data_IF_373101553481
#
_entry.id   IF_373101553481
#
_cell.length_a   1.000
_cell.length_b   1.000
_cell.length_c   1.000
_cell.angle_alpha   90.00
_cell.angle_beta   90.00
_cell.angle_gamma   90.00
#
_symmetry.space_group_name_H-M   'P 1'
#
loop_
_entity.id
_entity.type
_entity.pdbx_description
1 polymer ?
#
# COMPACT_ATOMS: atom_id res chain seq x y z
N UNK A 1 -1.55 2.83 -60.33
CA UNK A 1 -2.38 2.63 -59.02
C UNK A 1 -1.92 1.22 -58.52
N UNK A 2 -1.42 1.25 -57.22
CA UNK A 2 -1.87 1.84 -55.99
C UNK A 2 -0.85 1.59 -54.75
N UNK A 3 -1.13 1.79 -54.19
CA UNK A 3 -0.26 1.88 -52.84
C UNK A 3 -0.59 1.34 -51.79
N UNK A 4 -0.30 0.28 -51.15
CA UNK A 4 -0.86 -0.07 -49.88
C UNK A 4 -0.38 0.79 -48.44
N UNK A 5 -0.70 1.55 -48.14
CA UNK A 5 -0.50 1.70 -46.82
C UNK A 5 -1.59 1.63 -45.90
N UNK A 6 -1.29 0.27 -44.80
CA UNK A 6 -2.15 0.19 -43.89
C UNK A 6 -1.72 0.04 -41.90
N UNK A 7 -1.93 0.80 -41.56
CA UNK A 7 -1.18 0.88 -39.90
C UNK A 7 -1.61 -0.25 -39.49
N UNK A 8 -0.76 -0.57 -38.41
CA UNK A 8 -0.86 -1.63 -37.47
C UNK A 8 -1.85 -1.25 -35.95
N UNK A 9 -2.64 -2.03 -35.90
CA UNK A 9 -3.56 -1.20 -34.55
C UNK A 9 -3.51 -3.06 -33.78
N UNK A 10 -2.95 -3.70 -32.78
CA UNK A 10 -3.05 -3.02 -31.32
C UNK A 10 -3.99 -4.03 -30.76
N UNK A 11 -2.88 -4.57 -29.43
CA UNK A 11 -3.97 -5.46 -28.74
C UNK A 11 -3.50 -6.56 -28.26
N UNK A 12 -1.44 -6.85 -27.86
CA UNK A 12 -1.33 -7.85 -27.66
C UNK A 12 -1.37 -7.24 -25.83
N UNK A 13 -1.56 -7.98 -25.01
CA UNK A 13 -1.42 -7.37 -23.46
C UNK A 13 0.09 -7.44 -23.36
N UNK A 14 0.67 -6.50 -23.31
CA UNK A 14 2.02 -6.22 -22.60
C UNK A 14 2.01 -6.99 -21.33
N UNK A 15 2.82 -8.43 -21.31
CA UNK A 15 2.79 -9.51 -20.60
C UNK A 15 4.36 -8.41 -19.77
N UNK A 16 3.53 -7.61 -18.45
CA UNK A 16 4.03 -6.67 -17.44
C UNK A 16 5.89 -7.21 -17.69
N UNK A 17 6.37 -6.76 -18.04
CA UNK A 17 7.68 -6.83 -17.90
C UNK A 17 8.55 -7.29 -16.85
N UNK A 18 9.76 -8.07 -16.01
CA UNK A 18 9.82 -8.85 -15.26
C UNK A 18 10.18 -7.23 -14.44
N UNK A 19 9.49 -6.97 -12.89
CA UNK A 19 9.42 -6.11 -12.07
C UNK A 19 10.49 -6.13 -11.43
N UNK A 20 12.45 -6.51 -11.72
CA UNK A 20 13.47 -6.38 -10.94
C UNK A 20 13.71 -4.87 -10.76
N UNK A 21 13.02 -4.41 -9.52
CA UNK A 21 13.35 -3.53 -8.77
C UNK A 21 12.78 -3.15 -7.39
N UNK A 22 12.41 -4.30 -6.63
CA UNK A 22 12.27 -4.26 -4.90
C UNK A 22 13.45 -3.83 -4.43
N UNK A 23 13.77 -2.19 -4.15
CA UNK A 23 14.80 -1.63 -3.85
C UNK A 23 15.84 -2.71 -2.89
N UNK A 24 17.00 -2.76 -3.96
CA UNK A 24 18.19 -3.92 -4.09
C UNK A 24 18.20 -4.90 -2.72
N UNK A 25 17.36 -6.13 -2.73
CA UNK A 25 17.97 -7.52 -1.92
C UNK A 25 16.80 -8.69 -2.83
N UNK A 26 17.74 -9.66 -2.90
CA UNK A 26 16.83 -10.55 -3.57
C UNK A 26 16.87 -11.62 -1.84
N UNK A 27 15.78 -12.44 -1.97
CA UNK A 27 15.17 -13.75 -0.71
C UNK A 27 15.15 -13.34 0.61
N UNK A 28 16.03 -12.26 0.98
CA UNK A 28 16.06 -12.50 2.83
C UNK A 28 15.63 -10.56 2.90
N UNK A 29 16.61 -9.70 2.30
CA UNK A 29 16.34 -8.28 2.65
C UNK A 29 15.31 -7.66 2.50
N UNK A 30 14.01 -8.25 1.48
CA UNK A 30 12.79 -8.23 1.60
C UNK A 30 11.64 -8.09 2.57
N UNK A 31 12.13 -9.37 2.98
CA UNK A 31 11.22 -9.11 4.42
C UNK A 31 11.80 -8.46 5.39
N UNK A 32 12.78 -8.18 5.43
CA UNK A 32 13.19 -7.52 6.40
C UNK A 32 12.74 -5.87 6.68
N UNK A 33 12.93 -5.32 5.11
CA UNK A 33 12.93 -4.01 4.83
C UNK A 33 11.41 -4.28 4.92
N UNK A 34 10.18 -5.20 4.68
CA UNK A 34 8.88 -5.29 4.82
C UNK A 34 8.31 -5.06 6.25
N UNK A 35 8.98 -6.46 7.18
CA UNK A 35 9.21 -6.24 8.51
C UNK A 35 9.01 -4.69 9.72
N UNK A 36 10.20 -4.28 9.23
CA UNK A 36 10.97 -3.29 9.74
C UNK A 36 9.57 -1.63 9.25
N UNK A 37 9.07 -1.85 7.73
CA UNK A 37 8.41 -0.77 7.53
C UNK A 37 6.85 -0.99 8.01
N UNK A 38 6.21 -2.22 8.25
CA UNK A 38 5.41 -2.81 9.48
C UNK A 38 5.55 -1.76 11.04
N UNK A 39 6.72 -2.27 11.16
CA UNK A 39 6.70 -1.86 13.02
C UNK A 39 6.67 -0.33 13.19
N UNK A 40 7.52 0.39 12.19
CA UNK A 40 7.69 1.55 11.93
C UNK A 40 6.30 2.97 11.58
N UNK A 41 5.43 1.83 10.84
CA UNK A 41 4.43 2.53 11.21
C UNK A 41 3.31 2.67 11.96
N UNK A 42 3.47 1.22 12.77
CA UNK A 42 3.01 0.65 13.65
C UNK A 42 2.95 1.46 15.06
N UNK A 43 4.92 2.23 15.59
CA UNK A 43 5.27 2.77 16.32
C UNK A 43 4.55 4.35 15.86
N UNK A 44 4.52 4.85 14.48
CA UNK A 44 3.96 6.18 14.10
C UNK A 44 2.23 6.39 14.73
N UNK A 45 1.64 5.22 14.58
CA UNK A 45 0.27 5.20 14.70
C UNK A 45 0.18 5.11 16.29
N UNK A 46 0.68 4.62 17.22
CA UNK A 46 0.69 4.45 18.38
C UNK A 46 1.49 5.89 19.49
N UNK A 47 1.91 6.26 18.80
CA UNK A 47 2.87 7.78 19.09
C UNK A 47 1.50 8.78 18.72
N UNK A 48 0.70 8.30 18.29
CA UNK A 48 -0.33 9.28 17.76
C UNK A 48 -1.63 8.64 18.76
N UNK A 49 -1.48 7.86 19.40
CA UNK A 49 -2.19 7.70 20.42
C UNK A 49 -3.87 6.58 19.76
N UNK A 50 -3.20 6.17 18.78
CA UNK A 50 -4.22 5.13 17.61
C UNK A 50 -3.83 3.79 18.32
N UNK A 51 -4.72 3.06 18.32
CA UNK A 51 -4.30 1.56 18.15
C UNK A 51 -4.05 0.72 16.90
N UNK A 52 -3.10 0.31 17.19
CA UNK A 52 -2.10 -0.14 15.84
C UNK A 52 -1.78 -1.98 15.67
N UNK A 53 -2.37 -2.81 15.00
CA UNK A 53 -2.18 -4.21 15.14
C UNK A 53 -1.47 -4.49 13.13
N UNK A 54 -0.43 -5.26 13.87
CA UNK A 54 0.05 -5.47 12.35
C UNK A 54 -0.44 -7.10 11.82
N UNK A 55 -1.14 -6.79 10.74
CA UNK A 55 -1.16 -8.33 10.22
C UNK A 55 -0.36 -8.79 8.98
N UNK A 56 0.86 -9.28 9.50
CA UNK A 56 2.38 -9.87 8.82
C UNK A 56 2.33 -10.84 7.35
N UNK A 57 0.99 -11.57 7.69
CA UNK A 57 0.71 -12.79 6.40
C UNK A 57 0.13 -11.84 5.22
N UNK A 58 -0.06 -10.28 5.13
CA UNK A 58 -0.52 -9.56 4.08
C UNK A 58 -0.19 -8.32 4.03
N UNK A 59 1.23 -8.38 4.97
CA UNK A 59 1.83 -6.61 5.20
C UNK A 59 0.86 -5.75 5.49
N UNK A 60 -0.30 -6.11 6.23
CA UNK A 60 -1.01 -4.64 6.41
C UNK A 60 -0.87 -4.31 8.20
N UNK A 61 -0.67 -2.98 8.42
CA UNK A 61 -1.00 -2.31 9.77
C UNK A 61 -2.64 -1.94 9.75
N UNK A 62 -3.16 -2.39 10.90
CA UNK A 62 -5.12 -2.22 11.31
C UNK A 62 -4.94 -0.79 11.82
N UNK A 63 -5.35 0.19 11.85
CA UNK A 63 -5.23 1.51 12.83
C UNK A 63 -6.53 1.82 13.27
N UNK A 64 -6.94 1.81 14.58
CA UNK A 64 -8.43 2.90 14.85
C UNK A 64 -8.21 3.32 16.10
N UNK A 65 -9.04 4.36 15.95
CA UNK A 65 -9.12 4.74 17.49
C UNK A 65 -9.71 3.71 18.26
N UNK A 66 -8.67 3.89 19.62
CA UNK A 66 -9.21 3.77 20.94
C UNK A 66 -10.35 4.15 21.06
N UNK A 67 -10.89 4.85 21.51
CA UNK A 67 -11.82 5.60 22.10
C UNK A 67 -13.27 5.06 20.96
N UNK A 68 -13.12 4.90 19.50
CA UNK A 68 -14.43 4.35 18.49
C UNK A 68 -13.57 3.26 17.92
N UNK A 69 -13.72 1.67 18.74
CA UNK A 69 -13.40 0.74 17.73
C UNK A 69 -14.25 0.23 16.42
N UNK A 70 -15.29 1.18 16.41
CA UNK A 70 -16.46 1.11 14.97
C UNK A 70 -15.40 1.41 13.64
N UNK A 71 -14.31 2.16 14.21
CA UNK A 71 -13.86 2.88 12.84
C UNK A 71 -11.97 2.12 12.44
N UNK A 72 -12.11 1.50 11.65
CA UNK A 72 -10.72 0.98 11.54
C UNK A 72 -10.26 1.74 10.27
N UNK A 73 -9.07 1.54 9.95
CA UNK A 73 -8.54 1.65 8.72
C UNK A 73 -7.08 0.63 8.49
N UNK A 74 -7.20 -0.02 7.05
CA UNK A 74 -6.09 -0.85 7.06
C UNK A 74 -4.88 -0.20 6.03
N UNK A 75 -3.71 -0.24 6.31
CA UNK A 75 -3.17 0.18 5.58
C UNK A 75 -2.05 -1.12 5.00
N UNK A 76 -2.11 -1.10 3.75
CA UNK A 76 -1.52 -2.63 2.93
C UNK A 76 -0.26 -1.86 2.38
N UNK A 77 1.03 -2.87 2.85
CA UNK A 77 2.54 -2.21 2.05
C UNK A 77 2.84 -3.07 1.21
N UNK A 78 2.46 -2.56 -0.56
CA UNK A 78 2.31 -3.06 -1.66
C UNK A 78 3.69 -2.71 -2.66
N UNK A 79 4.53 -3.18 -3.26
CA UNK A 79 5.01 -3.11 -4.37
C UNK A 79 4.57 -1.67 -5.26
N UNK A 80 5.27 -0.39 -5.67
CA UNK A 80 4.81 0.12 -6.81
C UNK A 80 5.78 1.18 -7.54
N UNK A 81 5.59 0.70 -8.82
CA UNK A 81 6.63 1.33 -9.79
C UNK A 81 8.23 1.22 -8.85
N UNK A 82 8.57 0.14 -8.73
CA UNK A 82 9.94 -0.34 -7.97
C UNK A 82 10.20 0.33 -6.90
N UNK A 83 9.12 0.36 -6.09
CA UNK A 83 8.80 0.68 -4.46
C UNK A 83 8.00 0.22 -3.92
N UNK A 84 8.27 0.12 -2.43
CA UNK A 84 7.39 -0.41 -1.89
C UNK A 84 6.21 1.11 -1.17
N UNK A 85 4.84 0.88 -1.10
CA UNK A 85 4.32 1.96 -0.88
C UNK A 85 2.84 1.56 0.19
N UNK A 86 3.01 2.29 1.27
CA UNK A 86 1.42 2.19 1.61
C UNK A 86 0.19 2.32 1.07
N UNK A 87 -0.54 1.90 1.01
CA UNK A 87 -1.88 2.06 0.64
C UNK A 87 -3.12 1.70 1.28
N UNK A 88 -4.18 2.62 1.35
CA UNK A 88 -4.96 2.49 2.52
C UNK A 88 -5.83 1.52 1.74
N UNK A 89 -6.87 0.61 2.29
CA UNK A 89 -7.64 0.06 2.51
C UNK A 89 -9.00 0.77 3.11
N UNK A 90 -9.77 1.02 2.41
CA UNK A 90 -11.21 1.44 3.31
C UNK A 90 -11.65 0.02 3.37
N UNK A 91 -12.15 0.04 5.42
CA UNK A 91 -12.54 -1.16 6.00
C UNK A 91 -14.53 -0.45 5.64
N UNK A 92 -14.97 -1.35 4.67
CA UNK A 92 -16.75 -0.48 4.44
C UNK A 92 -17.39 -1.15 3.04
N UNK A 93 -15.56 -1.74 1.66
CA UNK A 93 -16.94 -2.47 1.05
C UNK A 93 -15.90 -3.96 0.56
N UNK A 94 -17.31 -4.94 0.94
CA UNK A 94 -16.77 -6.36 1.25
C UNK A 94 -16.24 -7.04 -0.18
N UNK A 95 -16.10 -5.91 -0.94
CA UNK A 95 -15.73 -6.23 -2.84
C UNK A 95 -14.51 -6.15 -3.56
N UNK A 96 -14.05 -7.45 -3.88
CA UNK A 96 -12.57 -7.18 -4.29
C UNK A 96 -12.19 -6.27 -5.22
N UNK A 97 -12.99 -5.68 -5.16
CA UNK A 97 -12.75 -3.71 -5.77
C UNK A 97 -12.62 -2.44 -4.94
N UNK A 98 -12.32 -3.23 -3.65
CA UNK A 98 -11.95 -1.96 -3.06
C UNK A 98 -10.68 -1.35 -3.54
N UNK A 99 -10.98 0.11 -3.59
CA UNK A 99 -10.03 1.22 -3.87
C UNK A 99 -8.55 1.11 -2.85
N UNK A 100 -7.88 0.87 -3.41
CA UNK A 100 -6.36 1.11 -2.76
C UNK A 100 -5.57 2.75 -2.95
N UNK A 101 -5.94 3.68 -1.90
CA UNK A 101 -5.65 4.84 -2.20
C UNK A 101 -4.20 4.61 -2.11
N UNK A 102 -3.41 5.21 -2.65
CA UNK A 102 -1.98 5.24 -2.53
C UNK A 102 -1.69 6.62 -1.09
N UNK A 103 -1.08 6.51 0.31
CA UNK A 103 -0.77 7.39 1.16
C UNK A 103 0.76 7.82 1.24
N UNK A 104 1.57 6.84 0.79
CA UNK A 104 3.36 7.39 0.86
C UNK A 104 4.14 6.43 0.88
N UNK A 105 5.70 6.32 -0.11
CA UNK A 105 6.20 5.50 0.38
C UNK A 105 6.54 4.95 1.40
N UNK A 106 6.94 3.49 1.42
CA UNK A 106 7.20 2.60 2.63
C UNK A 106 8.05 3.45 3.49
N UNK A 107 8.81 4.54 3.04
CA UNK A 107 9.79 5.07 4.00
C UNK A 107 9.28 6.39 4.84
N UNK A 108 8.07 6.94 4.33
CA UNK A 108 7.39 7.79 5.02
C UNK A 108 6.11 7.61 5.57
N UNK A 109 6.48 6.66 6.80
CA UNK A 109 5.79 5.90 7.56
C UNK A 109 4.82 7.11 8.13
N UNK A 110 5.64 8.39 9.29
CA UNK A 110 5.65 9.33 9.66
C UNK A 110 3.97 9.73 8.77
N UNK A 111 4.14 10.09 7.11
CA UNK A 111 3.33 10.87 6.85
C UNK A 111 2.10 9.97 6.33
N UNK A 112 2.16 8.47 5.84
CA UNK A 112 0.97 7.86 5.95
C UNK A 112 0.56 7.38 7.62
N UNK A 113 0.95 7.18 8.40
CA UNK A 113 0.28 7.76 9.61
C UNK A 113 -0.36 8.68 10.06
N UNK A 114 -0.09 10.26 9.60
CA UNK A 114 -0.42 11.03 9.51
C UNK A 114 -1.97 11.07 8.42
N UNK A 115 -1.69 10.70 7.45
CA UNK A 115 -2.81 10.73 6.37
C UNK A 115 -3.89 9.98 7.17
N UNK A 116 -3.35 8.35 8.14
CA UNK A 116 -4.60 8.04 8.67
C UNK A 116 -5.48 8.25 9.81
N UNK A 117 -4.32 8.86 10.44
CA UNK A 117 -5.06 9.98 11.62
C UNK A 117 -6.00 10.87 11.13
N UNK A 118 -5.93 11.71 10.24
CA UNK A 118 -6.85 12.54 9.68
C UNK A 118 -8.14 12.11 9.36
N UNK A 119 -7.84 10.77 8.78
CA UNK A 119 -9.49 9.79 8.46
C UNK A 119 -10.05 9.38 9.60
N UNK A 120 -9.23 9.09 10.78
CA UNK A 120 -10.19 8.75 11.25
C UNK A 120 -10.75 9.23 12.82
N UNK A 121 -10.34 10.79 12.22
CA UNK A 121 -10.88 12.18 13.35
C UNK A 121 -11.82 12.55 12.31
N UNK A 122 -12.20 12.57 10.95
CA UNK A 122 -13.25 13.17 9.81
C UNK A 122 -14.40 12.25 9.90
N UNK A 123 -14.73 10.92 10.46
CA UNK A 123 -15.95 10.39 10.72
C UNK A 123 -16.70 10.75 11.90
#
# INVERSE_FOLDING_TARGET
>A
MQVNVGTPASGAPAMAGPGQRLDASNGENGGFAWSRALLALSAELRSRGLAARIDDAVGAVDAADRASARRTQRAVLRPHRGRLWWWLRWAGEPTAAARHIPLAPATETARAAQRIARLLARG
#
